data_IF_211893632564
#
_entry.id   IF_211893632564
#
_cell.length_a   1.000
_cell.length_b   1.000
_cell.length_c   1.000
_cell.angle_alpha   90.00
_cell.angle_beta   90.00
_cell.angle_gamma   90.00
#
_symmetry.space_group_name_H-M   'P 1'
#
loop_
_entity.id
_entity.type
_entity.pdbx_description
1 polymer ?
#
# COMPACT_ATOMS: atom_id res chain seq x y z
N UNK A 1 -41.52 12.02 38.48
CA UNK A 1 -40.67 11.41 38.58
C UNK A 1 -40.30 10.93 36.74
N UNK A 2 -41.66 10.53 36.16
CA UNK A 2 -41.53 10.56 34.92
C UNK A 2 -41.23 11.32 33.93
N UNK A 3 -41.11 12.90 34.32
CA UNK A 3 -40.86 14.00 33.49
C UNK A 3 -39.00 13.84 33.22
N UNK A 4 -38.53 13.44 34.36
CA UNK A 4 -36.89 13.53 34.58
C UNK A 4 -36.47 12.33 33.79
N UNK A 5 -37.42 11.29 33.66
CA UNK A 5 -36.88 9.97 32.21
C UNK A 5 -36.74 10.09 31.34
N UNK A 6 -38.00 11.01 30.93
CA UNK A 6 -38.74 11.06 29.34
C UNK A 6 -37.51 12.65 28.68
N UNK A 7 -36.67 13.23 29.71
CA UNK A 7 -35.49 14.06 29.45
C UNK A 7 -34.60 13.55 29.43
N UNK A 8 -34.08 12.26 30.42
CA UNK A 8 -33.08 11.86 29.75
C UNK A 8 -32.62 10.85 29.01
N UNK A 9 -34.15 10.22 28.74
CA UNK A 9 -34.26 9.23 27.08
C UNK A 9 -33.82 10.17 26.06
N UNK A 10 -34.76 11.56 25.68
CA UNK A 10 -34.25 12.36 25.02
C UNK A 10 -32.60 12.79 24.58
N UNK A 11 -31.64 13.57 26.21
CA UNK A 11 -30.75 13.54 25.83
C UNK A 11 -29.69 12.55 25.30
N UNK A 12 -30.19 11.01 25.55
CA UNK A 12 -29.10 9.88 25.57
C UNK A 12 -29.33 9.44 23.75
N UNK A 13 -30.58 9.85 22.94
CA UNK A 13 -30.93 9.54 21.58
C UNK A 13 -30.15 10.98 21.06
N UNK A 14 -30.53 12.08 21.40
CA UNK A 14 -29.46 13.31 20.67
C UNK A 14 -28.05 13.08 20.91
N UNK A 15 -27.99 12.34 21.74
CA UNK A 15 -25.97 11.99 21.76
C UNK A 15 -25.52 11.11 21.39
N UNK A 16 -26.53 10.24 20.76
CA UNK A 16 -26.12 8.83 20.09
C UNK A 16 -26.26 9.38 18.46
N UNK A 17 -26.92 10.55 17.84
CA UNK A 17 -27.12 10.99 16.48
C UNK A 17 -25.81 11.34 16.53
N UNK A 18 -24.91 12.40 16.76
CA UNK A 18 -23.74 12.50 16.30
C UNK A 18 -22.74 10.82 15.83
N UNK A 19 -22.52 9.98 17.00
CA UNK A 19 -22.05 8.86 16.57
C UNK A 19 -22.19 7.99 15.61
N UNK A 20 -23.71 7.73 15.83
CA UNK A 20 -24.73 7.08 14.47
C UNK A 20 -24.13 7.48 13.07
N UNK A 21 -24.21 8.76 12.86
CA UNK A 21 -23.68 9.60 11.84
C UNK A 21 -22.73 9.78 11.31
N UNK A 22 -21.50 9.68 12.17
CA UNK A 22 -19.93 9.59 12.22
C UNK A 22 -19.86 8.59 11.66
N UNK A 23 -20.87 7.20 12.20
CA UNK A 23 -20.44 5.77 11.57
C UNK A 23 -20.69 5.48 10.48
N UNK A 24 -21.48 6.23 10.00
CA UNK A 24 -22.73 6.02 8.73
C UNK A 24 -21.18 6.87 7.98
N UNK A 25 -21.13 7.61 7.99
CA UNK A 25 -20.28 8.78 7.15
C UNK A 25 -18.69 7.88 7.08
N UNK A 26 -18.19 7.20 8.37
CA UNK A 26 -16.77 6.68 7.89
C UNK A 26 -17.06 5.14 7.40
N UNK A 27 -18.32 4.80 7.51
CA UNK A 27 -18.40 3.42 6.63
C UNK A 27 -18.93 3.74 5.00
N UNK A 28 -19.65 4.81 4.72
CA UNK A 28 -19.51 5.21 3.29
C UNK A 28 -17.88 5.85 2.94
N UNK A 29 -17.64 6.51 3.79
CA UNK A 29 -15.58 6.62 3.28
C UNK A 29 -14.79 5.48 2.69
N UNK A 30 -15.07 4.47 3.51
CA UNK A 30 -14.57 3.24 3.57
C UNK A 30 -14.55 2.45 2.50
N UNK A 31 -15.76 2.62 2.25
CA UNK A 31 -16.40 1.71 0.59
C UNK A 31 -15.80 2.14 -0.27
N UNK A 32 -16.05 3.76 -0.53
CA UNK A 32 -15.63 4.76 -2.04
C UNK A 32 -13.80 4.53 -1.83
N UNK A 33 -13.01 4.29 -0.43
CA UNK A 33 -11.91 4.16 -0.98
C UNK A 33 -11.26 2.73 -1.81
N UNK A 34 -12.41 1.85 -1.14
CA UNK A 34 -12.45 0.07 -1.64
C UNK A 34 -12.03 -0.03 -3.14
N UNK A 35 -13.67 0.86 -3.54
CA UNK A 35 -13.82 0.65 -4.75
C UNK A 35 -12.75 1.67 -5.62
N UNK A 36 -12.84 2.87 -5.58
CA UNK A 36 -10.78 3.63 -6.10
C UNK A 36 -9.68 2.74 -5.95
N UNK A 37 -9.42 1.93 -5.20
CA UNK A 37 -8.28 0.97 -4.97
C UNK A 37 -8.43 0.20 -6.27
N UNK A 38 -10.05 -0.30 -5.75
CA UNK A 38 -10.11 -1.71 -6.99
C UNK A 38 -10.26 -0.93 -8.58
N UNK A 39 -10.60 0.28 -8.67
CA UNK A 39 -10.64 0.87 -10.16
C UNK A 39 -8.71 0.74 -10.04
N UNK A 40 -8.46 1.50 -9.37
CA UNK A 40 -6.62 1.40 -9.67
C UNK A 40 -5.53 0.36 -10.16
N UNK A 41 -6.22 -0.31 -9.00
CA UNK A 41 -5.34 -2.17 -9.24
C UNK A 41 -5.92 -2.64 -10.95
N UNK A 42 -7.16 -2.13 -11.05
CA UNK A 42 -7.32 -2.40 -12.67
C UNK A 42 -7.06 -1.90 -13.88
N UNK A 43 -6.36 -0.81 -13.66
CA UNK A 43 -5.38 0.06 -14.50
C UNK A 43 -4.75 -0.58 -15.51
N UNK A 44 -4.81 -1.29 -17.02
CA UNK A 44 -3.62 -1.65 -17.49
C UNK A 44 -2.55 -0.75 -17.30
N UNK A 45 -1.43 -1.09 -17.22
CA UNK A 45 -0.03 -0.82 -17.82
C UNK A 45 0.83 -1.49 -18.81
N UNK A 46 1.52 -0.57 -19.57
CA UNK A 46 2.58 -1.98 -20.60
C UNK A 46 3.38 -3.01 -20.01
N UNK A 47 4.11 -2.24 -19.07
CA UNK A 47 5.07 -3.49 -18.15
C UNK A 47 4.78 -3.22 -17.07
N UNK A 48 3.76 -3.96 -16.07
CA UNK A 48 3.69 -3.61 -14.73
C UNK A 48 4.83 -4.79 -14.16
N UNK A 49 5.68 -4.67 -12.77
CA UNK A 49 6.69 -5.09 -12.25
C UNK A 49 6.09 -5.46 -10.77
N UNK A 50 6.05 -6.56 -10.32
CA UNK A 50 6.00 -7.04 -8.70
C UNK A 50 7.58 -6.45 -8.55
N UNK A 51 7.47 -5.96 -7.07
CA UNK A 51 8.98 -5.38 -6.44
C UNK A 51 8.74 -6.22 -4.57
N UNK A 52 9.31 -7.58 -4.88
CA UNK A 52 8.88 -8.15 -3.57
C UNK A 52 9.99 -7.13 -2.41
N UNK A 53 9.76 -7.02 -1.47
CA UNK A 53 10.98 -6.80 -0.61
C UNK A 53 10.71 -7.03 0.56
N UNK A 54 11.86 -8.42 1.22
CA UNK A 54 11.76 -8.57 2.39
C UNK A 54 12.78 -8.66 3.35
N UNK A 55 12.89 -7.93 4.05
CA UNK A 55 13.91 -7.40 5.55
C UNK A 55 13.40 -8.14 6.61
N UNK A 56 13.87 -9.37 7.44
CA UNK A 56 14.04 -9.64 8.13
C UNK A 56 13.70 -11.00 7.44
N UNK A 57 12.71 -11.52 6.55
CA UNK A 57 12.02 -12.81 6.26
C UNK A 57 11.56 -12.23 5.08
N UNK A 58 12.06 -13.30 3.87
CA UNK A 58 11.64 -13.31 2.32
C UNK A 58 10.29 -13.53 2.13
N UNK A 59 9.78 -12.52 1.44
CA UNK A 59 8.19 -12.41 0.97
C UNK A 59 7.97 -12.65 -0.29
N UNK A 60 8.92 -13.41 -1.19
CA UNK A 60 8.66 -13.69 -2.94
C UNK A 60 7.62 -14.62 -3.12
N UNK A 61 7.94 -15.91 -2.05
CA UNK A 61 6.96 -16.79 -2.54
C UNK A 61 5.56 -16.27 -2.53
N UNK A 62 5.18 -15.45 -1.04
CA UNK A 62 4.08 -15.31 -0.89
C UNK A 62 3.38 -14.40 -1.91
N UNK A 63 4.16 -13.37 -2.49
CA UNK A 63 3.84 -12.45 -3.26
C UNK A 63 3.33 -13.22 -5.11
N UNK A 64 4.61 -14.11 -5.50
CA UNK A 64 4.43 -15.09 -6.37
C UNK A 64 3.15 -15.60 -6.27
N UNK A 65 2.41 -16.46 -5.33
CA UNK A 65 1.68 -17.31 -4.97
C UNK A 65 0.34 -16.35 -5.00
N UNK A 66 0.34 -15.42 -4.55
CA UNK A 66 -0.42 -14.16 -4.69
C UNK A 66 -0.93 -13.72 -6.00
N UNK A 67 0.25 -13.27 -7.09
CA UNK A 67 0.00 -12.97 -8.20
C UNK A 67 -0.69 -14.17 -9.08
N UNK A 68 -0.44 -15.62 -8.77
CA UNK A 68 -1.08 -16.61 -9.47
C UNK A 68 -2.31 -16.76 -8.79
N UNK A 69 -2.83 -16.71 -7.78
CA UNK A 69 -4.15 -16.70 -7.27
C UNK A 69 -4.60 -15.91 -8.18
N UNK A 70 -4.44 -14.73 -8.11
CA UNK A 70 -5.03 -13.81 -8.75
C UNK A 70 -5.25 -13.54 -10.25
N UNK A 71 -4.48 -14.50 -11.11
CA UNK A 71 -4.55 -14.88 -12.26
C UNK A 71 -3.76 -13.71 -13.06
N UNK A 72 -2.96 -12.92 -11.98
CA UNK A 72 -2.30 -11.76 -13.01
C UNK A 72 -0.70 -12.38 -13.32
N UNK A 73 -0.18 -11.85 -14.31
CA UNK A 73 0.98 -12.17 -15.25
C UNK A 73 2.02 -11.13 -14.73
N UNK A 74 2.90 -10.85 -14.25
CA UNK A 74 3.82 -9.99 -13.71
C UNK A 74 5.14 -10.73 -13.27
N UNK A 75 5.95 -9.85 -14.15
CA UNK A 75 7.29 -10.56 -13.55
C UNK A 75 7.93 -9.69 -12.25
N UNK A 76 8.45 -10.91 -11.08
CA UNK A 76 8.51 -10.33 -9.97
C UNK A 76 9.78 -10.27 -9.71
N UNK A 77 10.54 -8.86 -9.64
CA UNK A 77 11.73 -8.88 -8.65
C UNK A 77 11.78 -8.60 -7.30
N UNK A 78 12.88 -9.58 -6.97
CA UNK A 78 12.99 -9.90 -5.44
C UNK A 78 14.24 -9.26 -4.71
N UNK A 79 14.05 -8.10 -3.65
CA UNK A 79 14.99 -8.53 -2.61
C UNK A 79 15.42 -8.47 -1.44
N UNK A 80 15.74 -9.56 -0.54
CA UNK A 80 15.54 -10.40 0.52
C UNK A 80 16.44 -10.13 1.40
N UNK A 81 16.93 -9.80 2.35
CA UNK A 81 17.88 -9.85 3.69
C UNK A 81 17.19 -10.71 4.84
N UNK A 82 17.79 -11.90 4.98
CA UNK A 82 17.40 -12.32 6.23
C UNK A 82 17.70 -12.13 7.43
N UNK A 83 17.22 -12.03 8.60
CA UNK A 83 17.60 -12.06 10.25
C UNK A 83 17.48 -10.44 10.32
N UNK A 84 18.29 -10.53 11.55
CA UNK A 84 18.11 -8.92 12.18
C UNK A 84 19.24 -8.07 11.44
N UNK A 85 18.63 -6.64 10.58
CA UNK A 85 18.96 -5.85 9.81
C UNK A 85 20.03 -4.51 10.89
N UNK A 86 21.17 -4.43 10.88
CA UNK A 86 22.13 -3.47 11.73
C UNK A 86 21.64 -2.19 10.99
N UNK A 87 21.99 -1.14 11.44
CA UNK A 87 22.03 0.51 10.97
C UNK A 87 23.04 0.66 10.13
N UNK A 88 24.17 -0.04 10.34
CA UNK A 88 25.43 -0.10 9.38
C UNK A 88 24.89 -0.63 8.34
N UNK A 89 23.97 -1.32 7.90
CA UNK A 89 23.66 -1.99 6.78
C UNK A 89 22.51 -1.68 5.71
N UNK A 90 21.93 -0.41 6.21
CA UNK A 90 21.31 0.14 5.48
C UNK A 90 21.68 1.08 3.98
N UNK A 91 22.85 1.82 4.42
CA UNK A 91 23.35 1.98 3.08
C UNK A 91 23.92 1.45 1.95
N UNK A 92 24.19 -0.35 2.47
CA UNK A 92 24.21 -0.90 1.48
C UNK A 92 22.75 -1.56 1.02
N UNK A 93 21.91 -2.03 1.43
CA UNK A 93 20.13 -1.86 1.01
C UNK A 93 19.78 -1.19 0.41
N UNK A 94 20.05 0.60 0.65
CA UNK A 94 19.69 1.43 -0.15
C UNK A 94 20.39 1.31 -1.85
N UNK A 95 21.61 1.20 -1.98
CA UNK A 95 22.19 0.87 -2.82
C UNK A 95 21.88 -0.26 -4.00
N UNK A 96 21.61 -1.19 -3.19
CA UNK A 96 20.58 -2.44 -4.04
C UNK A 96 19.40 -1.75 -4.41
N UNK A 97 18.38 -1.19 -3.63
CA UNK A 97 17.32 -0.79 -4.19
C UNK A 97 17.52 0.27 -5.34
N UNK A 98 18.52 0.70 -5.22
CA UNK A 98 18.79 1.65 -6.32
C UNK A 98 19.42 1.37 -7.73
N UNK A 99 20.01 0.04 -7.53
CA UNK A 99 20.28 -0.84 -8.87
C UNK A 99 19.09 -1.60 -9.22
N UNK A 100 18.41 -1.79 -8.98
CA UNK A 100 16.71 -2.88 -9.08
C UNK A 100 16.54 -1.29 -9.50
N UNK A 101 16.32 0.03 -9.20
CA UNK A 101 15.43 0.44 -9.80
C UNK A 101 16.18 1.00 -11.34
N UNK A 102 17.43 0.89 -11.12
CA UNK A 102 18.03 1.44 -12.44
C UNK A 102 17.89 0.24 -13.35
N UNK A 103 17.89 -1.36 -12.84
CA UNK A 103 16.98 -2.26 -14.30
C UNK A 103 15.99 -1.57 -14.27
N UNK A 104 14.92 -1.86 -13.32
CA UNK A 104 13.38 -1.48 -14.31
C UNK A 104 13.26 -0.33 -14.94
N UNK A 105 13.94 0.72 -14.52
CA UNK A 105 14.24 1.89 -15.69
C UNK A 105 14.62 1.50 -17.07
N UNK A 106 15.62 0.73 -17.12
CA UNK A 106 15.87 0.20 -18.66
C UNK A 106 15.62 -0.93 -19.38
N UNK A 107 14.85 -1.53 -18.74
CA UNK A 107 14.10 -2.47 -19.13
C UNK A 107 12.35 -1.78 -19.16
N UNK A 108 12.34 -0.24 -18.78
CA UNK A 108 10.59 0.43 -19.62
C UNK A 108 9.94 -0.08 -18.55
N UNK A 109 10.16 -0.13 -17.39
CA UNK A 109 9.14 -0.27 -16.33
C UNK A 109 8.25 0.82 -16.45
N UNK A 110 6.75 0.54 -16.51
CA UNK A 110 5.43 1.34 -16.76
C UNK A 110 4.55 1.31 -15.40
N UNK A 111 4.81 0.73 -14.00
CA UNK A 111 4.09 0.59 -13.00
C UNK A 111 4.77 -0.44 -12.29
N UNK A 112 5.18 -0.12 -10.92
CA UNK A 112 5.70 -0.92 -9.67
C UNK A 112 4.33 -1.42 -8.78
N UNK A 113 4.65 -2.41 -8.81
CA UNK A 113 3.66 -2.97 -7.59
C UNK A 113 4.14 -3.81 -6.52
N UNK A 114 4.39 -2.94 -5.27
CA UNK A 114 5.78 -2.79 -4.19
C UNK A 114 5.25 -4.04 -3.40
N UNK A 115 5.75 -4.96 -2.61
CA UNK A 115 5.13 -5.74 -1.90
C UNK A 115 6.27 -5.81 -0.43
N UNK A 116 6.05 -5.26 0.30
CA UNK A 116 6.84 -4.63 1.09
C UNK A 116 6.51 -5.11 2.67
N UNK A 117 7.70 -5.64 3.53
CA UNK A 117 7.53 -6.28 4.39
C UNK A 117 9.17 -5.62 5.32
N UNK A 118 9.09 -5.44 6.26
CA UNK A 118 10.20 -4.61 6.77
C UNK A 118 10.06 -3.69 7.63
N UNK A 119 11.30 -2.67 8.35
CA UNK A 119 11.36 -1.92 9.28
C UNK A 119 10.60 -0.68 8.37
N UNK A 120 10.13 0.44 9.28
CA UNK A 120 9.45 1.72 8.70
C UNK A 120 10.61 2.61 8.24
N UNK A 121 11.27 2.66 8.61
CA UNK A 121 12.97 3.44 8.53
C UNK A 121 13.18 3.40 7.24
N UNK A 122 13.96 2.08 6.45
CA UNK A 122 13.62 1.44 5.04
C UNK A 122 12.59 1.83 4.36
N UNK A 123 11.08 1.73 4.67
CA UNK A 123 10.14 2.48 3.63
C UNK A 123 9.70 3.67 4.00
N UNK A 124 9.93 4.45 4.77
CA UNK A 124 10.17 6.09 4.27
C UNK A 124 11.33 5.89 3.25
N UNK A 125 12.94 5.46 3.07
CA UNK A 125 13.22 5.52 1.89
C UNK A 125 13.07 5.09 0.69
N UNK A 126 12.34 3.33 0.86
CA UNK A 126 11.96 3.79 -0.96
C UNK A 126 11.19 4.36 -1.23
N UNK A 127 9.92 5.20 -0.04
CA UNK A 127 9.16 6.17 -0.51
C UNK A 127 9.64 7.41 -1.75
N UNK A 128 10.93 8.02 -0.84
CA UNK A 128 11.54 8.83 -1.67
C UNK A 128 12.26 8.55 -2.51
N UNK A 129 12.71 7.03 -2.81
CA UNK A 129 13.33 6.51 -3.83
C UNK A 129 12.78 6.51 -4.97
N UNK A 130 11.45 6.15 -5.22
CA UNK A 130 10.01 5.97 -6.41
C UNK A 130 9.08 7.23 -6.16
N UNK A 131 9.53 8.58 -5.80
CA UNK A 131 8.78 9.93 -5.53
C UNK A 131 8.87 10.07 -7.33
N UNK A 132 7.63 10.43 -7.70
CA UNK A 132 7.35 10.56 -8.85
C UNK A 132 8.69 9.95 -10.42
N UNK A 133 8.59 8.70 -10.00
CA UNK A 133 9.21 7.68 -11.30
C UNK A 133 8.15 7.77 -12.23
N UNK A 134 6.90 6.32 -11.35
CA UNK A 134 6.40 5.68 -12.42
C UNK A 134 5.33 5.42 -11.35
N UNK A 135 4.08 5.29 -11.84
CA UNK A 135 3.06 4.55 -10.68
C UNK A 135 3.11 3.30 -9.69
N UNK A 136 3.16 3.62 -8.26
CA UNK A 136 3.81 3.17 -7.70
C UNK A 136 2.29 2.67 -6.86
N UNK A 137 1.73 1.07 -6.86
CA UNK A 137 0.64 0.69 -6.16
C UNK A 137 1.90 -0.15 -4.98
N UNK A 138 0.96 -0.03 -3.73
CA UNK A 138 1.56 -0.61 -2.55
C UNK A 138 1.02 -1.45 -1.91
N UNK A 139 1.11 -2.76 -0.87
CA UNK A 139 0.42 -3.85 -1.22
C UNK A 139 0.71 -4.32 0.68
N UNK A 140 -0.38 -4.11 1.60
CA UNK A 140 0.31 -4.54 2.57
C UNK A 140 0.10 -6.29 2.98
N UNK A 141 0.12 -6.87 3.29
CA UNK A 141 -0.21 -8.24 3.75
C UNK A 141 -0.83 -7.94 5.12
N UNK A 142 -2.31 -8.84 4.85
CA UNK A 142 -3.29 -8.76 5.70
C UNK A 142 -4.26 -9.87 5.80
N UNK A 143 -4.72 -10.16 6.77
CA UNK A 143 -5.51 -11.71 6.97
C UNK A 143 -4.92 -12.44 5.98
N UNK A 144 -3.31 -12.89 5.87
CA UNK A 144 -3.05 -14.20 5.21
C UNK A 144 -3.23 -13.75 3.49
N UNK A 145 -3.40 -12.41 3.00
CA UNK A 145 -2.84 -12.13 1.61
C UNK A 145 -2.40 -10.77 1.44
N UNK A 146 -2.08 -10.10 0.33
CA UNK A 146 -1.82 -9.29 0.05
C UNK A 146 -3.02 -8.34 -0.60
N UNK A 147 -3.60 -6.96 0.10
CA UNK A 147 -4.29 -5.78 0.13
C UNK A 147 -3.52 -4.78 -0.89
N UNK A 148 -4.37 -4.29 -1.71
CA UNK A 148 -3.72 -3.05 -2.16
C UNK A 148 -3.82 -1.85 -1.16
N UNK A 149 -3.20 -0.89 -0.81
CA UNK A 149 -3.11 0.08 0.39
C UNK A 149 -2.87 1.48 -0.60
N UNK A 150 -2.69 1.26 -0.82
CA UNK A 150 -1.84 2.93 -1.50
C UNK A 150 -1.67 3.15 -3.44
N UNK A 151 -2.06 4.11 -3.57
CA UNK A 151 -1.54 4.19 -5.14
C UNK A 151 -1.17 5.36 -4.86
N UNK A 152 0.61 5.38 -5.71
CA UNK A 152 0.93 6.61 -6.18
C UNK A 152 1.19 6.70 -7.37
N UNK A 153 0.11 7.79 -7.92
CA UNK A 153 0.40 8.69 -9.29
C UNK A 153 1.33 9.26 -9.50
N UNK A 154 2.16 9.50 -10.71
CA UNK A 154 3.34 10.94 -10.66
C UNK A 154 2.32 11.75 -11.00
N UNK A 155 2.62 12.76 -10.45
CA UNK A 155 1.96 14.28 -10.55
C UNK A 155 2.55 14.40 -11.75
N UNK A 156 1.59 14.63 -12.63
CA UNK A 156 1.10 15.81 -14.22
C UNK A 156 2.17 16.92 -13.31
N UNK A 157 3.30 16.86 -14.02
CA UNK A 157 3.85 18.40 -14.76
C UNK A 157 3.23 19.49 -15.42
N UNK A 158 2.23 20.12 -15.39
CA UNK A 158 1.83 20.93 -15.99
C UNK A 158 2.93 21.94 -16.04
N UNK A 159 3.67 21.92 -17.39
CA UNK A 159 4.08 22.58 -17.84
C UNK A 159 3.84 24.56 -17.69
N UNK A 160 3.80 25.37 -17.00
CA UNK A 160 3.52 26.69 -17.35
C UNK A 160 3.52 26.97 -18.77
#
# INVERSE_FOLDING_TARGET
METLSLIANIMQIISFIPFAVGGIYFFIKGRQLADRLKALASTPTNRPVALAIGLGTSNDGAVRQQLKDDGIQMDVISMAHEGFIKATEYPGLIRELKDIKGRMSNIGVTEVNIYYQGPVTFAMALGAMFDNWVPVKIYAFRDGKYHLDLALTTETFIAP
#
